data_IF_345772107240
#
_entry.id   IF_345772107240
#
_cell.length_a   1.000
_cell.length_b   1.000
_cell.length_c   1.000
_cell.angle_alpha   90.00
_cell.angle_beta   90.00
_cell.angle_gamma   90.00
#
_symmetry.space_group_name_H-M   'P 1'
#
loop_
_entity.id
_entity.type
_entity.pdbx_description
1 polymer ?
#
# COMPACT_ATOMS: atom_id res chain seq x y z
N UNK A 1 -18.28 -21.92 0.20
CA UNK A 1 -17.53 -21.26 -0.66
C UNK A 1 -16.32 -20.80 -0.05
N UNK A 2 -15.24 -21.11 0.30
CA UNK A 2 -14.07 -19.99 0.19
C UNK A 2 -13.97 -18.81 -0.46
N UNK A 3 -13.57 -17.53 0.02
CA UNK A 3 -12.84 -16.67 -1.31
C UNK A 3 -11.65 -16.80 -1.62
N UNK A 4 -11.57 -17.01 -3.08
CA UNK A 4 -9.98 -16.88 -3.05
C UNK A 4 -9.37 -15.41 -2.55
N UNK A 5 -8.15 -15.28 -1.68
CA UNK A 5 -7.48 -14.33 -1.28
C UNK A 5 -6.07 -14.58 -1.34
N UNK A 6 -5.58 -13.55 -2.89
CA UNK A 6 -4.27 -13.67 -3.34
C UNK A 6 -3.42 -12.31 -2.80
N UNK A 7 -2.55 -12.18 -1.80
CA UNK A 7 -2.10 -10.97 -1.56
C UNK A 7 -0.51 -11.37 -1.51
N UNK A 8 0.09 -10.21 -2.42
CA UNK A 8 1.61 -9.96 -2.57
C UNK A 8 2.28 -8.96 -2.40
N UNK A 9 3.68 -8.50 -1.67
CA UNK A 9 3.57 -7.63 -1.58
C UNK A 9 5.34 -7.94 -2.41
N UNK A 10 5.62 -6.71 -2.88
CA UNK A 10 7.17 -6.44 -3.56
C UNK A 10 7.26 -5.44 -3.58
N UNK A 11 8.81 -4.96 -3.63
CA UNK A 11 9.37 -3.77 -4.14
C UNK A 11 9.96 -4.20 -5.46
N UNK A 12 9.05 -3.03 -6.56
CA UNK A 12 9.79 -3.30 -7.68
C UNK A 12 10.49 -1.84 -8.20
N UNK A 13 11.24 -1.77 -9.32
CA UNK A 13 11.49 -0.59 -9.70
C UNK A 13 10.39 0.65 -10.60
N UNK A 14 10.63 1.39 -11.00
CA UNK A 14 9.17 2.41 -11.58
C UNK A 14 9.28 1.62 -12.77
N UNK A 15 9.92 1.28 -13.66
CA UNK A 15 9.84 0.19 -14.75
C UNK A 15 8.89 -0.93 -14.92
N UNK A 16 9.28 -1.68 -13.53
CA UNK A 16 8.31 -3.17 -13.06
C UNK A 16 7.36 -2.34 -12.92
N UNK A 17 6.75 -1.66 -12.11
CA UNK A 17 5.70 -0.80 -11.98
C UNK A 17 4.75 -0.60 -12.74
N UNK A 18 5.18 -0.06 -13.70
CA UNK A 18 4.69 0.74 -15.05
C UNK A 18 4.38 -0.35 -16.12
N UNK A 19 5.21 -1.29 -15.84
CA UNK A 19 4.54 -2.59 -16.85
C UNK A 19 3.55 -3.48 -16.15
N UNK A 20 3.51 -3.63 -15.00
CA UNK A 20 2.64 -4.35 -14.27
C UNK A 20 1.69 -3.77 -14.25
N UNK A 21 1.28 -2.35 -14.16
CA UNK A 21 -0.03 -1.72 -14.37
C UNK A 21 -0.56 -1.25 -15.84
N UNK A 22 0.34 -1.32 -17.11
CA UNK A 22 0.29 -1.52 -18.27
C UNK A 22 -0.15 -3.13 -18.94
N UNK A 23 0.01 -3.85 -18.01
CA UNK A 23 -0.50 -5.71 -18.27
C UNK A 23 -2.24 -5.27 -18.07
N UNK A 24 -2.04 -4.65 -16.70
CA UNK A 24 -3.56 -4.68 -15.86
C UNK A 24 -4.54 -3.53 -17.11
N UNK A 25 -4.22 -2.41 -16.91
CA UNK A 25 -4.89 -1.82 -18.34
C UNK A 25 -5.20 -2.52 -19.67
N UNK A 26 -4.35 -3.64 -20.46
CA UNK A 26 -4.25 -4.19 -21.45
C UNK A 26 -5.56 -5.18 -21.57
N UNK A 27 -5.40 -6.00 -20.29
CA UNK A 27 -6.09 -6.97 -20.12
C UNK A 27 -8.08 -6.22 -19.76
N UNK A 28 -8.16 -5.19 -19.39
CA UNK A 28 -9.29 -4.06 -18.44
C UNK A 28 -9.82 -4.05 -20.02
N UNK A 29 -9.01 -3.88 -21.23
CA UNK A 29 -9.84 -2.89 -22.54
C UNK A 29 -10.43 -4.03 -23.27
N UNK A 30 -9.32 -5.66 -23.04
CA UNK A 30 -10.32 -6.69 -23.93
C UNK A 30 -11.61 -6.79 -23.72
N UNK A 31 -11.54 -8.36 -23.25
CA UNK A 31 -13.03 -9.17 -23.17
C UNK A 31 -13.27 -9.07 -21.86
N UNK A 32 -12.18 -8.57 -21.03
CA UNK A 32 -12.12 -8.44 -19.31
C UNK A 32 -11.30 -9.79 -18.95
N UNK A 33 -10.83 -10.50 -19.55
CA UNK A 33 -9.47 -11.20 -19.33
C UNK A 33 -8.26 -10.94 -18.70
N UNK A 34 -8.15 -10.52 -17.64
CA UNK A 34 -6.74 -10.33 -16.91
C UNK A 34 -5.89 -11.69 -16.13
N UNK A 35 -4.61 -10.96 -17.32
CA UNK A 35 -3.34 -12.46 -16.55
C UNK A 35 -2.26 -11.15 -16.05
N UNK A 36 -2.35 -11.09 -14.90
CA UNK A 36 -0.97 -10.33 -14.10
C UNK A 36 0.79 -11.38 -14.02
N UNK A 37 1.15 -11.50 -13.75
CA UNK A 37 2.39 -11.51 -13.62
C UNK A 37 3.11 -10.51 -12.20
N UNK A 38 2.72 -12.04 -11.11
CA UNK A 38 3.37 -11.60 -9.77
C UNK A 38 4.69 -12.23 -9.37
N UNK A 39 5.59 -11.43 -8.45
CA UNK A 39 6.46 -12.00 -8.61
C UNK A 39 6.82 -13.31 -8.05
N UNK A 40 5.68 -14.51 -7.39
CA UNK A 40 5.49 -15.61 -7.12
C UNK A 40 4.81 -16.72 -8.08
N UNK A 41 3.83 -15.73 -9.45
CA UNK A 41 3.12 -16.72 -10.28
C UNK A 41 2.33 -16.24 -10.96
N UNK A 42 1.60 -16.62 -11.90
CA UNK A 42 0.55 -15.97 -12.75
C UNK A 42 -0.94 -15.98 -11.92
N UNK A 43 -1.19 -14.50 -12.12
CA UNK A 43 -2.94 -14.44 -11.67
C UNK A 43 -3.63 -14.42 -12.46
N UNK A 44 -4.90 -15.23 -13.22
CA UNK A 44 -5.51 -15.12 -13.86
C UNK A 44 -7.08 -14.20 -13.42
N UNK A 45 -7.90 -13.49 -13.80
CA UNK A 45 -8.78 -12.86 -13.67
C UNK A 45 -9.95 -12.78 -14.55
N UNK A 46 -11.13 -12.91 -14.55
CA UNK A 46 -12.24 -12.52 -15.59
C UNK A 46 -12.74 -11.38 -14.61
N UNK A 47 -13.20 -10.35 -15.27
CA UNK A 47 -13.25 -9.03 -14.83
C UNK A 47 -14.58 -8.51 -15.80
N UNK A 48 -15.85 -8.66 -14.97
CA UNK A 48 -17.16 -7.64 -15.59
C UNK A 48 -17.01 -6.42 -16.52
N UNK A 49 -17.65 -6.59 -16.79
CA UNK A 49 -17.57 -5.43 -18.26
C UNK A 49 -17.85 -4.00 -17.11
N UNK A 50 -18.30 -4.05 -15.71
CA UNK A 50 -19.05 -2.75 -15.33
C UNK A 50 -17.70 -2.67 -14.27
N UNK A 51 -16.89 -2.06 -13.88
CA UNK A 51 -15.61 -1.97 -12.79
C UNK A 51 -15.74 -0.56 -11.93
N UNK A 52 -16.18 -0.57 -10.69
CA UNK A 52 -16.02 0.01 -9.74
C UNK A 52 -14.64 0.32 -9.57
N UNK A 53 -13.97 1.98 -9.46
CA UNK A 53 -12.97 2.31 -9.67
C UNK A 53 -12.54 3.26 -8.20
N UNK A 54 -11.76 3.16 -7.32
CA UNK A 54 -11.56 3.78 -6.44
C UNK A 54 -9.91 4.19 -6.37
N UNK A 55 -9.40 5.64 -6.64
CA UNK A 55 -8.19 5.82 -6.60
C UNK A 55 -7.86 6.82 -5.47
N UNK A 56 -6.63 6.39 -4.28
CA UNK A 56 -6.50 7.54 -3.29
C UNK A 56 -4.68 7.34 -2.96
N UNK A 57 -4.20 8.48 -3.00
CA UNK A 57 -3.10 9.12 -2.84
C UNK A 57 -3.28 9.83 -1.71
N UNK A 58 -1.64 9.28 -0.82
CA UNK A 58 -1.43 9.95 0.23
C UNK A 58 0.14 9.74 0.39
N UNK A 59 0.13 11.44 0.85
CA UNK A 59 1.56 11.63 1.28
C UNK A 59 2.25 12.01 2.78
N UNK A 60 2.84 10.84 3.45
CA UNK A 60 3.73 11.46 5.07
C UNK A 60 5.12 11.08 4.72
N UNK A 61 5.22 13.06 5.27
CA UNK A 61 6.43 13.43 4.73
C UNK A 61 7.18 13.13 3.33
N UNK A 62 8.19 12.14 3.01
CA UNK A 62 9.02 12.16 1.98
C UNK A 62 8.45 10.89 1.28
N UNK A 63 7.37 9.75 2.09
CA UNK A 63 6.71 8.80 1.78
C UNK A 63 5.53 9.57 0.94
N UNK A 64 5.30 8.45 -0.12
CA UNK A 64 3.99 8.61 -0.96
C UNK A 64 3.45 6.97 -1.21
N UNK A 65 2.01 6.97 -1.23
CA UNK A 65 1.33 6.04 -1.20
C UNK A 65 0.20 6.08 -2.31
N UNK A 66 0.04 5.44 -3.53
CA UNK A 66 -0.82 5.15 -4.04
C UNK A 66 -2.13 3.83 -4.39
N UNK A 67 -3.22 3.88 -4.01
CA UNK A 67 -3.68 2.75 -4.08
C UNK A 67 -4.59 2.99 -5.17
N UNK A 68 -5.06 1.74 -5.53
CA UNK A 68 -6.11 1.49 -7.12
C UNK A 68 -6.39 0.18 -6.62
N UNK A 69 -7.85 0.64 -6.01
CA UNK A 69 -8.81 -0.38 -5.84
C UNK A 69 -10.28 -0.81 -6.92
N UNK A 70 -10.22 -1.86 -7.34
CA UNK A 70 -11.26 -2.50 -9.12
C UNK A 70 -12.23 -3.29 -7.87
N UNK A 71 -13.33 -3.00 -7.78
CA UNK A 71 -14.35 -3.75 -7.59
C UNK A 71 -15.13 -4.39 -8.40
N UNK A 72 -16.02 -5.89 -8.68
CA UNK A 72 -16.43 -5.93 -10.14
C UNK A 72 -17.51 -7.11 -9.68
N UNK A 73 -18.38 -7.57 -10.07
CA UNK A 73 -18.77 -9.05 -10.65
C UNK A 73 -18.50 -10.12 -11.48
N UNK A 74 -18.38 -11.06 -11.07
CA UNK A 74 -18.14 -12.16 -12.12
C UNK A 74 -19.47 -12.88 -12.71
N UNK A 75 -19.98 -11.62 -12.37
CA UNK A 75 -21.75 -12.28 -13.46
C UNK A 75 -22.14 -11.17 -14.02
N UNK A 76 -22.70 -11.03 -14.99
CA UNK A 76 -22.17 -9.61 -16.32
C UNK A 76 -24.20 -9.43 -16.18
N UNK A 77 -24.83 -9.21 -14.86
CA UNK A 77 -25.80 -9.01 -14.38
C UNK A 77 -26.42 -8.42 -13.01
N UNK A 78 -24.93 -8.29 -12.69
CA UNK A 78 -25.25 -8.05 -10.83
C UNK A 78 -24.38 -6.73 -10.67
N UNK A 79 -24.73 -5.60 -10.94
CA UNK A 79 -24.44 -4.15 -10.06
C UNK A 79 -24.48 -3.96 -8.82
N UNK A 80 -23.61 -4.38 -7.82
CA UNK A 80 -23.93 -4.70 -6.61
C UNK A 80 -23.83 -2.73 -6.26
N UNK A 81 -24.93 -2.61 -6.06
CA UNK A 81 -25.07 -1.10 -5.62
C UNK A 81 -25.26 -1.12 -3.92
N UNK A 82 -24.04 -1.43 -3.49
CA UNK A 82 -24.40 -1.00 -2.27
C UNK A 82 -23.09 -1.00 -1.41
N UNK A 83 -22.49 -0.55 -1.40
CA UNK A 83 -21.27 0.15 -0.13
C UNK A 83 -21.70 1.09 0.17
N UNK A 84 -21.46 1.07 1.37
CA UNK A 84 -21.43 1.86 2.33
C UNK A 84 -20.02 2.71 2.36
N UNK A 85 -19.79 3.70 2.19
CA UNK A 85 -18.53 4.85 2.06
C UNK A 85 -17.99 3.73 3.73
N UNK A 86 -16.88 2.97 3.50
CA UNK A 86 -16.22 2.92 4.91
C UNK A 86 -14.97 3.28 4.52
N UNK A 87 -14.24 4.54 4.19
CA UNK A 87 -12.63 4.86 4.05
C UNK A 87 -12.43 4.60 5.59
N UNK A 88 -12.25 3.29 5.95
CA UNK A 88 -11.31 3.59 7.18
C UNK A 88 -9.71 3.31 6.74
N UNK A 89 -9.62 4.50 7.32
CA UNK A 89 -8.04 5.37 7.07
C UNK A 89 -7.52 4.13 8.28
N UNK A 90 -6.48 3.62 8.26
CA UNK A 90 -5.51 2.42 9.18
C UNK A 90 -4.64 4.04 9.76
N UNK A 91 -5.28 4.44 11.27
CA UNK A 91 -4.61 4.89 12.09
C UNK A 91 -3.62 4.27 12.27
N UNK A 92 -2.12 5.40 11.83
CA UNK A 92 -0.94 4.90 12.33
C UNK A 92 -0.72 5.13 13.62
N UNK A 93 -0.87 4.20 14.84
CA UNK A 93 -0.43 4.08 15.61
C UNK A 93 0.84 4.69 16.30
N UNK A 94 1.23 5.90 16.91
CA UNK A 94 2.21 6.52 17.88
C UNK A 94 3.55 6.02 17.78
N UNK A 95 4.25 7.06 16.62
CA UNK A 95 5.93 7.09 17.30
C UNK A 95 6.32 8.94 18.03
N UNK A 96 5.81 8.60 19.22
CA UNK A 96 5.93 9.84 20.31
C UNK A 96 7.01 9.35 21.59
N UNK A 97 8.20 10.01 20.99
CA UNK A 97 9.14 10.38 21.47
C UNK A 97 9.32 9.97 23.11
N UNK A 98 10.72 9.44 23.12
CA UNK A 98 11.07 9.36 24.62
C UNK A 98 12.67 9.82 23.79
N UNK A 99 13.07 10.83 23.90
CA UNK A 99 14.68 11.20 24.38
C UNK A 99 15.17 10.78 25.32
N UNK A 100 16.58 10.57 25.26
CA UNK A 100 17.31 9.91 26.33
C UNK A 100 17.54 11.49 27.10
N UNK A 101 17.42 11.79 28.60
CA UNK A 101 18.08 12.92 29.02
C UNK A 101 19.47 12.61 29.05
N UNK A 102 20.18 13.98 28.61
CA UNK A 102 21.56 13.99 28.70
C UNK A 102 22.06 14.52 29.93
N UNK A 103 22.85 13.57 30.67
CA UNK A 103 22.94 14.13 32.28
C UNK A 103 24.12 15.31 32.00
N UNK A 104 23.65 16.29 31.96
CA UNK A 104 24.72 17.26 32.43
C UNK A 104 25.44 17.37 34.06
N UNK A 105 26.47 16.76 33.86
CA UNK A 105 27.05 17.42 35.32
C UNK A 105 29.00 17.07 35.14
N UNK A 106 29.23 17.82 34.86
CA UNK A 106 30.58 18.22 35.37
C UNK A 106 30.75 20.13 35.55
N UNK A 107 31.27 20.42 36.94
CA UNK A 107 33.12 19.91 36.79
C UNK A 107 33.09 19.36 38.76
N UNK A 108 33.85 18.93 38.46
CA UNK A 108 35.60 19.23 39.87
C UNK A 108 36.47 18.19 39.79
N UNK A 109 37.62 18.76 38.66
CA UNK A 109 38.72 18.81 38.96
C UNK A 109 39.25 19.44 40.25
N UNK A 110 39.77 18.70 41.04
CA UNK A 110 40.78 18.77 42.24
C UNK A 110 42.27 18.31 42.05
N UNK A 111 43.09 19.49 41.28
CA UNK A 111 44.48 19.43 41.37
C UNK A 111 44.96 20.21 42.00
N UNK A 112 46.14 19.24 43.05
CA UNK A 112 46.66 20.02 44.15
C UNK A 112 47.42 21.22 43.84
N UNK A 113 47.78 21.97 45.10
CA UNK A 113 49.01 23.03 44.53
C UNK A 113 49.94 22.29 45.42
N UNK A 114 50.99 22.85 45.55
CA UNK A 114 51.93 23.01 46.52
C UNK A 114 52.19 23.98 47.39
N UNK A 115 52.80 23.88 48.29
CA UNK A 115 54.11 24.57 48.98
C UNK A 115 54.89 23.94 50.02
#
# INVERSE_FOLDING_TARGET
MSGLKVEQKQSLSRAEAAKLVADLAEGLKGDGEVTLKLGGGTVELTVGSQVRCELEVEADGEKFELELELKWSSSDGASDQKDEDEASGEESADAAQRVPPQNRRSPQERRPAQK
#
